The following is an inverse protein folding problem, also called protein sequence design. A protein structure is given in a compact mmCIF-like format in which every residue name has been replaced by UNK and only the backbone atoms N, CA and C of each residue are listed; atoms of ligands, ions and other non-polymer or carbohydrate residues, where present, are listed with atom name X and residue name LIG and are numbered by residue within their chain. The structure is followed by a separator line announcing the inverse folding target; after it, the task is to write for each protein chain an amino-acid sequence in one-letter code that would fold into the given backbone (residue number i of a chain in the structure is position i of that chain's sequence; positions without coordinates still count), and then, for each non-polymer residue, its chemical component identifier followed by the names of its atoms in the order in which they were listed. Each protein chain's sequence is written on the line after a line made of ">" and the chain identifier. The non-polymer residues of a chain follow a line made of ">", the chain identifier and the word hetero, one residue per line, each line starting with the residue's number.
data_IF_620077695764
#
_entry.id   IF_620077695764
#
_cell.length_a   1.000
_cell.length_b   1.000
_cell.length_c   1.000
_cell.angle_alpha   90.00
_cell.angle_beta   90.00
_cell.angle_gamma   90.00
#
_symmetry.space_group_name_H-M   'P 1'
#
loop_
_entity.id
_entity.type
_entity.pdbx_description
1 polymer ?
#
# COMPACT_ATOMS: atom_id res chain seq x y z
N UNK A 1 -7.57 -11.04 -20.50
CA UNK A 1 -8.40 -10.83 -21.29
C UNK A 1 -7.95 -8.88 -21.62
N UNK A 2 -8.21 -8.88 -20.64
CA UNK A 2 -8.01 -7.18 -20.85
C UNK A 2 -6.59 -6.71 -22.23
N UNK A 3 -5.43 -7.20 -21.14
CA UNK A 3 -4.40 -6.87 -21.95
C UNK A 3 -4.44 -7.42 -23.28
N UNK A 4 -4.88 -8.66 -23.60
CA UNK A 4 -4.98 -9.06 -25.27
C UNK A 4 -5.71 -8.18 -25.82
N UNK A 5 -6.97 -7.72 -25.72
CA UNK A 5 -7.51 -6.78 -25.91
C UNK A 5 -6.86 -5.29 -26.18
N UNK A 6 -6.13 -4.76 -25.41
CA UNK A 6 -6.05 -3.29 -25.51
C UNK A 6 -4.81 -3.55 -26.54
N UNK A 7 -4.25 -4.71 -26.55
CA UNK A 7 -2.90 -5.27 -27.09
C UNK A 7 -3.28 -5.70 -28.49
N UNK A 8 -4.58 -5.29 -29.13
CA UNK A 8 -4.91 -6.25 -30.22
C UNK A 8 -4.36 -7.37 -30.49
N UNK A 9 -4.45 -8.08 -29.54
CA UNK A 9 -3.57 -8.83 -29.84
C UNK A 9 -4.82 -10.39 -29.73
N UNK A 10 -6.29 -10.41 -29.18
CA UNK A 10 -7.30 -11.29 -29.40
C UNK A 10 -7.24 -12.43 -30.41
N UNK A 11 -7.48 -11.91 -32.00
CA UNK A 11 -8.00 -12.63 -32.86
C UNK A 11 -6.72 -13.11 -33.39
N UNK A 12 -5.28 -12.78 -32.84
CA UNK A 12 -4.55 -13.74 -33.18
C UNK A 12 -4.29 -14.94 -32.25
N UNK A 13 -3.89 -14.23 -30.69
CA UNK A 13 -4.49 -15.85 -30.01
C UNK A 13 -5.86 -16.68 -30.08
N UNK A 14 -7.04 -16.31 -30.51
CA UNK A 14 -7.95 -17.28 -31.13
C UNK A 14 -7.68 -18.15 -32.47
N UNK A 15 -7.24 -17.58 -33.18
CA UNK A 15 -6.28 -18.43 -34.40
C UNK A 15 -5.59 -19.27 -34.00
N UNK A 16 -4.88 -19.36 -33.11
CA UNK A 16 -3.92 -20.13 -32.40
C UNK A 16 -4.02 -21.19 -31.86
N UNK A 17 -5.39 -20.74 -30.64
CA UNK A 17 -6.13 -21.67 -30.13
C UNK A 17 -7.27 -22.64 -31.09
N UNK A 18 -7.53 -22.09 -31.97
CA UNK A 18 -8.55 -22.62 -32.69
C UNK A 18 -7.96 -23.92 -33.43
N UNK A 19 -6.47 -23.80 -33.50
CA UNK A 19 -5.51 -25.11 -34.30
C UNK A 19 -5.29 -25.74 -32.93
N UNK A 20 -5.40 -26.03 -32.09
CA UNK A 20 -5.11 -26.53 -31.06
C UNK A 20 -6.62 -27.29 -29.74
N UNK A 21 -7.81 -26.93 -31.29
CA UNK A 21 -9.00 -27.45 -30.07
C UNK A 21 -9.60 -26.17 -29.50
N UNK A 22 -9.14 -25.79 -29.13
CA UNK A 22 -9.18 -24.61 -27.47
C UNK A 22 -9.94 -23.26 -27.55
N UNK A 23 -10.62 -23.59 -26.96
CA UNK A 23 -11.80 -22.35 -26.91
C UNK A 23 -11.19 -20.87 -26.25
N UNK A 24 -11.08 -19.84 -26.46
CA UNK A 24 -10.67 -18.76 -25.90
C UNK A 24 -11.29 -18.39 -24.46
N UNK A 25 -12.75 -18.67 -24.54
CA UNK A 25 -13.17 -18.51 -23.31
C UNK A 25 -12.96 -19.66 -21.92
N UNK A 26 -12.90 -20.63 -22.19
CA UNK A 26 -12.03 -21.58 -21.53
C UNK A 26 -10.83 -21.30 -20.99
N UNK A 27 -9.90 -20.43 -22.13
CA UNK A 27 -8.75 -20.01 -21.18
C UNK A 27 -8.96 -18.78 -20.16
N UNK A 28 -9.90 -18.04 -20.32
CA UNK A 28 -10.29 -16.79 -19.67
C UNK A 28 -10.73 -17.46 -18.02
N UNK A 29 -11.35 -18.62 -17.95
CA UNK A 29 -12.48 -19.13 -17.21
C UNK A 29 -11.51 -19.17 -15.91
N UNK A 30 -10.16 -20.22 -16.70
CA UNK A 30 -8.95 -20.76 -16.25
C UNK A 30 -8.10 -19.78 -14.91
N UNK A 31 -8.22 -18.24 -15.46
CA UNK A 31 -7.34 -17.07 -14.49
C UNK A 31 -8.39 -16.82 -13.64
N UNK A 32 -7.94 -16.47 -12.26
CA UNK A 32 -8.97 -16.21 -11.50
C UNK A 32 -8.99 -14.57 -11.41
N UNK A 33 -10.07 -14.15 -10.89
CA UNK A 33 -9.78 -12.52 -9.96
C UNK A 33 -8.77 -12.28 -10.01
N UNK A 34 -8.32 -11.04 -9.57
CA UNK A 34 -7.35 -10.32 -8.70
C UNK A 34 -8.21 -10.33 -7.12
N UNK A 35 -7.53 -10.74 -6.29
CA UNK A 35 -8.26 -10.87 -4.85
C UNK A 35 -7.19 -9.53 -4.14
N UNK A 36 -7.49 -8.09 -4.71
CA UNK A 36 -6.95 -6.86 -4.40
C UNK A 36 -8.23 -5.91 -3.65
N UNK A 37 -9.53 -6.39 -4.17
CA UNK A 37 -10.63 -5.79 -3.16
C UNK A 37 -11.53 -6.18 -3.38
N UNK A 38 -12.64 -5.86 -2.37
CA UNK A 38 -13.49 -7.15 -2.56
C UNK A 38 -15.48 -6.16 -3.00
N UNK A 39 -15.27 -5.26 -3.81
CA UNK A 39 -16.30 -4.18 -3.61
C UNK A 39 -16.12 -3.16 -4.64
N UNK A 40 -16.55 -1.73 -4.21
CA UNK A 40 -17.18 -0.68 -5.76
C UNK A 40 -15.52 -0.45 -5.35
N UNK A 41 -14.87 0.21 -4.45
CA UNK A 41 -13.28 0.99 -4.41
C UNK A 41 -12.63 -0.09 -5.08
N UNK A 42 -12.53 -0.73 -4.87
CA UNK A 42 -10.92 -1.79 -5.43
C UNK A 42 -11.68 -1.93 -7.01
N UNK A 43 -12.86 -2.11 -7.38
CA UNK A 43 -13.32 -2.50 -9.28
C UNK A 43 -12.59 -0.72 -9.34
N UNK A 44 -13.38 0.21 -8.89
CA UNK A 44 -12.79 1.42 -9.25
C UNK A 44 -11.24 2.05 -9.56
N UNK A 45 -10.65 1.55 -8.46
CA UNK A 45 -8.92 1.63 -8.88
C UNK A 45 -8.24 1.18 -10.24
N UNK A 46 -8.98 -0.38 -10.12
CA UNK A 46 -8.93 -0.92 -11.62
C UNK A 46 -9.19 -0.10 -12.90
N UNK A 47 -10.14 0.58 -12.59
CA UNK A 47 -10.88 0.84 -14.24
C UNK A 47 -9.99 2.50 -14.23
N UNK A 48 -9.47 3.01 -13.06
CA UNK A 48 -9.32 4.20 -12.95
C UNK A 48 -7.61 3.88 -13.66
N UNK A 49 -7.03 3.12 -13.25
CA UNK A 49 -5.09 2.35 -14.15
C UNK A 49 -5.55 2.36 -15.28
N UNK A 50 -6.35 1.62 -15.61
CA UNK A 50 -6.69 0.82 -16.78
C UNK A 50 -7.19 2.71 -17.80
N UNK A 51 -8.03 3.12 -17.12
CA UNK A 51 -8.55 4.76 -18.09
C UNK A 51 -6.96 5.45 -18.40
N UNK A 52 -6.10 5.63 -16.84
CA UNK A 52 -5.15 6.56 -17.42
C UNK A 52 -4.27 5.82 -18.42
N UNK A 53 -3.80 5.08 -17.98
CA UNK A 53 -3.49 3.92 -18.98
C UNK A 53 -3.14 4.03 -20.62
N UNK A 54 -5.26 4.13 -20.83
CA UNK A 54 -5.84 4.54 -22.32
C UNK A 54 -6.00 6.00 -22.58
N UNK A 55 -5.77 6.63 -21.55
CA UNK A 55 -5.65 8.03 -21.92
C UNK A 55 -4.12 9.01 -22.06
N UNK A 56 -3.34 7.50 -21.96
CA UNK A 56 -1.66 7.94 -21.90
C UNK A 56 -1.12 9.36 -21.23
N UNK A 57 -1.58 9.25 -19.70
CA UNK A 57 -1.38 9.47 -18.46
C UNK A 57 0.07 8.55 -17.86
N UNK A 58 0.82 9.04 -17.32
CA UNK A 58 1.96 8.33 -16.52
C UNK A 58 1.67 8.47 -15.06
N UNK A 59 0.82 7.15 -14.71
CA UNK A 59 0.52 6.81 -13.49
C UNK A 59 0.86 5.75 -12.97
N UNK A 60 0.72 5.07 -11.71
CA UNK A 60 1.14 4.11 -10.68
C UNK A 60 0.35 4.09 -9.80
N UNK A 61 -0.10 2.70 -9.59
CA UNK A 61 -0.85 2.48 -8.84
C UNK A 61 -0.17 1.71 -7.72
N UNK A 62 -0.66 1.78 -6.15
CA UNK A 62 -0.20 1.17 -4.93
C UNK A 62 -1.09 0.56 -4.42
N UNK A 63 -0.77 -1.14 -4.25
CA UNK A 63 -1.83 -1.67 -3.26
C UNK A 63 -0.64 -2.83 -2.40
N UNK A 64 -1.01 -3.28 -1.25
CA UNK A 64 -0.80 -4.97 -0.99
C UNK A 64 -0.84 -6.04 -1.60
N UNK A 65 0.38 -6.48 -1.78
CA UNK A 65 0.18 -8.62 -2.47
C UNK A 65 -0.29 -9.26 -1.57
N UNK A 66 -1.90 -8.93 -1.70
CA UNK A 66 -2.23 -9.93 -0.70
C UNK A 66 -2.20 -11.73 -1.10
N UNK A 67 -2.16 -12.23 -0.53
CA UNK A 67 -1.51 -13.58 -0.87
C UNK A 67 -2.44 -14.27 -0.54
N UNK A 68 -3.99 -13.99 0.14
CA UNK A 68 -5.61 -15.03 0.16
C UNK A 68 -6.17 -13.44 -0.02
N UNK A 69 -7.02 -13.46 -1.09
CA UNK A 69 -8.83 -12.44 -1.25
C UNK A 69 -9.19 -12.58 -0.23
N UNK A 70 -10.57 -12.47 -0.18
CA UNK A 70 -11.33 -11.62 0.99
C UNK A 70 -11.38 -13.15 1.35
N UNK A 71 -12.53 -14.48 0.71
CA UNK A 71 -12.38 -15.27 0.38
C UNK A 71 -12.92 -16.08 -0.46
N UNK A 72 -13.47 -17.25 -0.56
CA UNK A 72 -14.06 -18.24 -1.90
C UNK A 72 -15.48 -18.62 -1.09
N UNK A 73 -16.34 -18.01 -1.94
CA UNK A 73 -17.24 -18.67 -1.64
C UNK A 73 -17.90 -20.40 -2.03
N UNK A 74 -17.96 -21.25 -1.21
CA UNK A 74 -19.02 -22.37 -1.60
C UNK A 74 -20.65 -22.37 -0.91
N UNK A 75 -21.08 -23.41 -1.69
CA UNK A 75 -22.14 -24.09 -0.93
C UNK A 75 -21.94 -25.63 -0.52
N UNK A 76 -22.13 -25.98 1.04
CA UNK A 76 -21.87 -27.30 1.71
C UNK A 76 -23.08 -27.60 2.02
N UNK A 77 -24.04 -28.54 1.19
CA UNK A 77 -25.19 -29.20 2.49
C UNK A 77 -26.00 -27.83 2.27
N UNK A 78 -25.94 -27.26 2.05
CA UNK A 78 -27.02 -25.88 1.10
C UNK A 78 -26.98 -24.80 2.14
N UNK A 79 -25.77 -24.83 2.77
CA UNK A 79 -25.34 -23.37 3.22
C UNK A 79 -23.90 -22.62 2.75
N UNK A 80 -24.02 -21.58 2.88
CA UNK A 80 -23.18 -20.70 2.14
C UNK A 80 -21.56 -21.05 3.24
N UNK A 81 -20.10 -21.27 2.44
CA UNK A 81 -19.49 -21.80 3.66
C UNK A 81 -18.22 -20.79 2.63
N UNK A 82 -17.24 -20.17 3.50
CA UNK A 82 -16.29 -19.41 2.96
C UNK A 82 -14.58 -20.28 3.20
N UNK A 83 -14.30 -19.95 2.01
CA UNK A 83 -13.34 -20.89 1.95
C UNK A 83 -11.71 -19.97 1.27
N UNK A 84 -10.29 -20.12 1.73
CA UNK A 84 -9.33 -19.31 1.71
C UNK A 84 -9.70 -19.25 0.02
N UNK A 85 -9.14 -17.50 -0.85
CA UNK A 85 -9.16 -17.48 -1.83
C UNK A 85 -7.80 -17.66 -2.52
N UNK A 86 -7.26 -18.48 -2.93
CA UNK A 86 -5.80 -18.02 -3.32
C UNK A 86 -5.84 -17.95 -4.59
N UNK A 87 -5.55 -16.30 -5.08
CA UNK A 87 -6.00 -16.02 -6.27
C UNK A 87 -4.57 -15.75 -7.47
N UNK A 88 -3.24 -16.35 -6.51
CA UNK A 88 -2.48 -16.08 -6.98
C UNK A 88 -1.84 -17.51 -7.33
N UNK A 89 -2.53 -18.26 -8.65
CA UNK A 89 -2.44 -20.11 -9.08
C UNK A 89 -0.83 -19.53 -9.96
N UNK A 90 0.40 -20.38 -9.45
CA UNK A 90 1.80 -20.58 -10.09
C UNK A 90 2.63 -19.35 -9.46
N UNK A 91 2.60 -18.99 -8.61
CA UNK A 91 3.50 -17.84 -8.21
C UNK A 91 3.37 -16.76 -8.62
N UNK A 92 2.30 -15.98 -9.56
CA UNK A 92 2.24 -14.79 -9.89
C UNK A 92 2.59 -14.86 -11.05
N UNK A 93 2.68 -15.11 -12.16
CA UNK A 93 3.43 -15.11 -13.64
C UNK A 93 3.25 -13.90 -13.94
N UNK A 94 2.17 -13.03 -13.38
CA UNK A 94 2.01 -11.76 -13.90
C UNK A 94 2.98 -10.51 -13.06
N UNK A 95 3.07 -10.86 -12.36
CA UNK A 95 3.96 -10.30 -11.21
C UNK A 95 5.46 -10.51 -11.56
N UNK A 96 5.99 -9.18 -11.77
CA UNK A 96 7.73 -9.16 -11.53
C UNK A 96 8.18 -7.91 -10.43
N UNK A 97 8.94 -9.00 -9.63
CA UNK A 97 9.10 -9.10 -8.10
C UNK A 97 10.64 -8.18 -8.73
N UNK A 98 10.70 -6.88 -7.95
CA UNK A 98 11.55 -5.68 -7.62
C UNK A 98 12.52 -5.21 -6.58
N UNK A 99 13.67 -6.67 -6.30
CA UNK A 99 14.15 -6.82 -5.05
C UNK A 99 15.28 -5.62 -4.72
N UNK A 100 15.32 -4.95 -5.76
CA UNK A 100 16.33 -3.40 -5.61
C UNK A 100 15.86 -2.65 -5.24
N UNK A 101 14.32 -2.41 -5.34
CA UNK A 101 13.49 -1.47 -4.88
C UNK A 101 12.38 -1.42 -3.72
N UNK A 102 13.39 -2.60 -2.82
CA UNK A 102 12.69 -3.23 -1.56
C UNK A 102 12.51 -2.14 -0.71
N UNK A 103 12.07 -1.07 0.48
CA UNK A 103 12.17 -0.81 1.19
C UNK A 103 12.01 -1.43 2.91
N UNK A 104 12.39 -0.77 3.68
CA UNK A 104 11.95 -1.26 5.41
C UNK A 104 10.73 -0.09 5.85
N UNK A 105 9.55 -0.94 6.71
CA UNK A 105 8.80 0.08 7.48
C UNK A 105 9.11 -0.53 8.70
N UNK A 106 9.09 0.42 9.36
CA UNK A 106 9.31 0.50 11.08
C UNK A 106 8.15 0.41 11.63
N UNK A 107 7.64 -0.40 12.56
CA UNK A 107 6.78 -0.04 13.62
C UNK A 107 7.03 -0.42 15.27
N UNK A 108 6.18 -0.04 16.07
CA UNK A 108 6.30 -0.62 17.59
C UNK A 108 7.69 0.77 18.17
N UNK A 109 7.96 0.32 18.80
CA UNK A 109 8.85 1.30 19.99
C UNK A 109 8.58 2.19 20.68
N UNK A 110 9.57 3.14 21.16
CA UNK A 110 9.74 4.73 21.38
C UNK A 110 10.36 5.76 20.50
N UNK A 111 9.90 7.13 20.96
CA UNK A 111 10.78 8.20 20.24
C UNK A 111 11.43 9.15 21.22
N UNK A 112 12.53 9.43 21.02
CA UNK A 112 12.62 10.59 21.34
C UNK A 112 13.19 11.87 20.57
N UNK A 113 12.21 12.72 20.55
CA UNK A 113 11.73 13.96 19.50
C UNK A 113 12.49 15.40 20.15
N UNK A 114 13.25 15.94 19.58
CA UNK A 114 13.36 17.25 19.65
C UNK A 114 13.48 18.15 18.57
N UNK A 115 13.66 19.53 18.80
CA UNK A 115 14.02 20.38 17.54
C UNK A 115 14.95 21.29 18.10
N UNK A 116 16.20 21.10 16.91
CA UNK A 116 17.54 21.65 16.70
C UNK A 116 17.54 22.52 15.94
N UNK A 117 17.95 24.19 16.14
CA UNK A 117 18.04 25.37 14.86
C UNK A 117 16.96 24.75 13.88
N UNK A 118 15.58 24.86 14.94
CA UNK A 118 14.15 24.68 13.77
C UNK A 118 14.19 23.65 12.86
N UNK A 119 15.15 22.54 13.05
CA UNK A 119 14.86 21.13 12.08
C UNK A 119 14.40 20.46 13.35
N UNK A 120 13.31 19.44 13.04
CA UNK A 120 13.04 18.28 13.53
C UNK A 120 14.11 17.06 13.34
N UNK A 121 14.27 16.78 14.73
CA UNK A 121 14.95 15.52 15.17
C UNK A 121 14.37 14.22 15.87
N UNK A 122 14.58 13.06 15.51
CA UNK A 122 14.13 12.05 15.93
C UNK A 122 14.88 10.85 16.17
N UNK A 123 14.85 9.98 17.39
CA UNK A 123 15.89 8.49 17.25
C UNK A 123 14.64 7.94 17.63
N UNK A 124 14.33 6.74 16.91
CA UNK A 124 13.69 5.57 17.12
C UNK A 124 14.36 4.91 17.67
N UNK A 125 14.15 4.18 18.86
CA UNK A 125 14.89 2.95 19.61
C UNK A 125 13.54 1.82 19.68
N UNK A 126 14.31 0.53 19.61
CA UNK A 126 12.87 -1.10 19.98
C UNK A 126 12.18 -1.15 18.83
N UNK A 127 11.98 -0.35 17.58
CA UNK A 127 11.23 -0.76 16.87
C UNK A 127 11.25 -1.85 16.03
N UNK A 128 10.41 -2.66 15.45
CA UNK A 128 10.35 -4.07 14.60
C UNK A 128 10.33 -3.69 12.95
N UNK A 129 11.25 -4.17 12.42
CA UNK A 129 11.28 -4.04 10.82
C UNK A 129 10.94 -4.71 9.85
N UNK A 130 10.10 -4.77 9.14
CA UNK A 130 9.20 -5.23 8.02
C UNK A 130 9.76 -5.22 6.47
N UNK A 131 10.16 -5.79 5.89
CA UNK A 131 10.65 -5.46 4.84
C UNK A 131 9.29 -5.70 3.62
N UNK A 132 9.08 -4.29 2.72
CA UNK A 132 8.73 -3.93 1.71
C UNK A 132 9.59 -4.47 0.56
N UNK A 133 8.83 -5.65 0.11
CA UNK A 133 9.51 -6.47 -1.14
C UNK A 133 8.51 -5.68 -2.34
N UNK A 134 8.43 -4.94 -3.68
CA UNK A 134 7.63 -4.84 -4.48
C UNK A 134 7.38 -5.92 -5.58
N UNK A 135 6.28 -5.92 -5.96
CA UNK A 135 5.96 -7.07 -7.05
C UNK A 135 5.15 -5.74 -8.28
N UNK A 136 5.71 -5.48 -9.74
CA UNK A 136 4.67 -4.52 -11.08
C UNK A 136 3.90 -5.94 -11.47
N UNK A 137 2.71 -5.43 -11.30
CA UNK A 137 1.72 -5.94 -12.76
C UNK A 137 1.41 -4.64 -13.92
N UNK A 138 1.96 -4.95 -14.81
CA UNK A 138 1.98 -4.38 -15.87
C UNK A 138 -0.04 -3.91 -16.42
N UNK A 139 -0.33 -2.87 -16.48
CA UNK A 139 -1.48 -2.40 -17.26
C UNK A 139 -1.39 -1.67 -18.61
N UNK A 140 -1.91 -2.17 -19.23
CA UNK A 140 -1.35 -1.83 -20.91
C UNK A 140 -2.60 -0.85 -20.75
N UNK A 141 -2.54 0.26 -21.54
CA UNK A 141 -3.91 0.74 -21.99
C UNK A 141 -4.27 0.64 -23.48
N UNK A 142 -5.22 0.91 -23.81
CA UNK A 142 -5.66 0.75 -25.49
C UNK A 142 -4.51 1.04 -26.42
N UNK A 143 -4.14 0.02 -27.39
CA UNK A 143 -3.74 0.29 -28.47
C UNK A 143 -1.68 -0.03 -27.79
N UNK A 144 -1.98 -0.37 -26.67
CA UNK A 144 -0.47 -0.69 -25.91
C UNK A 144 0.15 0.59 -25.88
N UNK A 145 0.07 1.66 -26.39
CA UNK A 145 0.74 2.85 -26.08
C UNK A 145 1.49 3.64 -24.95
N UNK A 146 0.91 3.42 -23.90
CA UNK A 146 0.86 3.51 -22.49
C UNK A 146 1.03 2.25 -21.83
N UNK A 147 2.13 1.46 -21.02
CA UNK A 147 2.00 0.55 -19.84
C UNK A 147 2.06 0.90 -18.31
N UNK A 148 0.92 1.53 -17.70
CA UNK A 148 1.35 1.81 -16.17
C UNK A 148 1.63 0.65 -15.27
N UNK A 149 2.14 0.79 -14.44
CA UNK A 149 2.10 -0.18 -13.38
C UNK A 149 1.62 -0.06 -11.97
N UNK A 150 1.01 -1.23 -11.74
CA UNK A 150 0.25 -1.39 -10.01
C UNK A 150 1.54 -2.14 -9.61
N UNK A 151 2.06 -1.49 -9.08
CA UNK A 151 2.92 -2.04 -7.37
C UNK A 151 2.45 -2.31 -6.54
N UNK A 152 2.55 -3.58 -6.11
CA UNK A 152 2.06 -4.62 -5.07
C UNK A 152 3.16 -4.75 -3.97
N UNK A 153 2.58 -4.57 -2.69
CA UNK A 153 3.99 -4.86 -1.72
C UNK A 153 3.73 -5.84 -0.95
N UNK A 154 4.82 -6.88 -0.60
CA UNK A 154 4.75 -8.44 0.00
C UNK A 154 5.35 -7.68 1.18
N UNK A 155 4.92 -7.94 2.25
CA UNK A 155 5.71 -7.83 3.60
C UNK A 155 6.44 -8.96 3.90
N UNK A 156 7.84 -8.86 4.19
CA UNK A 156 8.95 -9.86 4.72
C UNK A 156 9.28 -9.42 5.72
N UNK A 157 9.70 -10.25 6.20
CA UNK A 157 10.73 -10.62 8.04
C UNK A 157 12.24 -10.49 7.29
N UNK A 158 12.45 -8.71 7.89
CA UNK A 158 13.40 -8.05 7.59
C UNK A 158 14.67 -9.18 8.00
N UNK A 159 14.52 -9.18 9.26
CA UNK A 159 16.08 -9.86 10.02
C UNK A 159 15.54 -11.05 11.15
N UNK A 160 15.60 -12.26 10.09
CA UNK A 160 15.56 -13.59 10.61
C UNK A 160 16.00 -13.72 12.15
N UNK A 161 15.44 -14.00 13.18
CA UNK A 161 16.32 -14.25 14.27
C UNK A 161 16.96 -15.67 14.45
N UNK A 162 18.19 -15.44 13.93
CA UNK A 162 18.95 -16.39 13.71
C UNK A 162 19.78 -17.02 15.28
N UNK A 163 19.86 -15.87 16.20
CA UNK A 163 20.35 -16.29 17.36
C UNK A 163 19.17 -17.02 18.55
N UNK A 164 17.88 -16.10 17.90
CA UNK A 164 16.50 -17.61 18.91
C UNK A 164 16.55 -18.84 18.20
N UNK A 165 17.03 -18.90 16.97
CA UNK A 165 16.88 -20.09 15.96
C UNK A 165 18.03 -21.13 16.80
N UNK A 166 19.13 -20.30 16.76
CA UNK A 166 19.80 -21.49 17.44
C UNK A 166 20.43 -21.86 19.09
N UNK A 167 19.48 -20.85 19.68
CA UNK A 167 19.57 -21.11 20.96
C UNK A 167 18.14 -22.18 20.95
N UNK A 168 17.53 -22.60 19.90
CA UNK A 168 16.30 -23.86 20.15
C UNK A 168 15.28 -22.60 20.99
N UNK A 169 14.89 -21.63 20.79
CA UNK A 169 13.97 -20.64 20.67
C UNK A 169 12.91 -20.70 19.46
N UNK A 170 12.63 -21.78 19.15
CA UNK A 170 12.26 -21.61 17.17
C UNK A 170 10.79 -21.42 17.21
N UNK A 171 10.17 -21.28 18.20
CA UNK A 171 8.53 -20.57 18.54
C UNK A 171 8.58 -19.18 18.68
N UNK A 172 9.84 -18.36 19.11
CA UNK A 172 10.45 -16.92 18.95
C UNK A 172 10.50 -16.44 17.78
N UNK A 173 11.46 -17.10 16.82
CA UNK A 173 12.01 -16.55 15.21
C UNK A 173 10.62 -17.18 14.49
N UNK A 174 10.05 -17.75 14.81
CA UNK A 174 8.91 -18.01 14.03
C UNK A 174 7.42 -17.19 14.05
N UNK A 175 7.46 -17.00 15.18
CA UNK A 175 6.65 -16.12 15.75
C UNK A 175 6.99 -14.61 15.21
N UNK A 176 8.11 -13.94 15.14
CA UNK A 176 8.34 -12.59 14.35
C UNK A 176 7.92 -12.63 12.70
N UNK A 177 8.62 -13.77 12.49
CA UNK A 177 8.63 -14.12 10.86
C UNK A 177 6.91 -13.37 10.49
N UNK A 178 6.47 -15.11 11.17
CA UNK A 178 4.79 -14.48 11.07
C UNK A 178 3.85 -13.40 11.01
N UNK A 179 4.50 -12.98 11.79
CA UNK A 179 3.91 -10.90 12.49
C UNK A 179 4.27 -10.06 11.39
N UNK A 180 5.78 -10.12 10.55
CA UNK A 180 5.94 -9.12 9.48
C UNK A 180 4.96 -9.91 8.43
N UNK A 181 5.15 -11.59 7.99
CA UNK A 181 4.31 -11.69 6.47
C UNK A 181 2.68 -11.32 7.07
N UNK A 182 2.28 -11.55 7.97
CA UNK A 182 0.48 -11.11 7.94
C UNK A 182 0.29 -10.29 7.78
N UNK A 183 1.10 -9.12 7.59
CA UNK A 183 0.60 -7.69 7.09
C UNK A 183 0.34 -8.24 5.53
N UNK A 184 0.54 -8.75 4.73
CA UNK A 184 0.46 -8.87 3.56
C UNK A 184 -0.40 -10.55 2.98
N UNK A 185 -1.05 -11.41 4.26
CA UNK A 185 -1.72 -12.42 4.47
C UNK A 185 -3.05 -12.26 3.69
N UNK A 186 -3.72 -11.68 4.41
CA UNK A 186 -5.44 -11.32 3.82
C UNK A 186 -6.01 -9.86 3.76
N UNK A 187 -6.73 -9.63 2.77
CA UNK A 187 -7.63 -8.31 2.58
C UNK A 187 -8.27 -8.83 3.48
N UNK A 188 -8.81 -7.77 3.78
CA UNK A 188 -10.02 -7.12 5.16
C UNK A 188 -9.62 -8.17 6.23
N UNK A 189 -8.94 -8.31 7.28
CA UNK A 189 -9.06 -9.22 8.08
C UNK A 189 -10.39 -8.90 9.40
N UNK A 190 -11.05 -9.17 10.18
CA UNK A 190 -11.85 -9.39 10.69
C UNK A 190 -10.81 -8.31 11.81
N UNK A 191 -11.88 -7.05 11.97
CA UNK A 191 -11.24 -5.72 13.16
C UNK A 191 -12.60 -6.06 14.36
N UNK A 192 -13.18 -6.83 15.09
CA UNK A 192 -13.76 -7.00 15.94
C UNK A 192 -13.12 -7.30 17.30
N UNK A 193 -12.00 -7.14 16.96
CA UNK A 193 -11.02 -7.44 18.19
C UNK A 193 -9.88 -6.52 17.83
N UNK A 194 -8.74 -6.40 19.14
CA UNK A 194 -7.68 -5.34 19.32
C UNK A 194 -6.70 -6.27 18.49
N UNK A 195 -6.08 -7.30 18.39
CA UNK A 195 -5.14 -7.99 17.19
C UNK A 195 -5.67 -7.77 15.82
N UNK A 196 -7.15 -7.84 15.51
CA UNK A 196 -7.47 -7.74 14.21
C UNK A 196 -7.28 -5.96 13.72
N UNK A 197 -7.63 -4.98 14.52
CA UNK A 197 -7.57 -3.53 14.82
C UNK A 197 -6.34 -3.42 14.46
N UNK A 198 -5.39 -3.91 15.33
CA UNK A 198 -3.67 -3.40 15.15
C UNK A 198 -3.11 -4.48 13.82
N UNK A 199 -3.45 -5.26 13.30
CA UNK A 199 -3.21 -5.71 11.88
C UNK A 199 -3.86 -5.03 10.58
N UNK A 200 -4.92 -4.19 10.84
CA UNK A 200 -5.33 -3.24 9.79
C UNK A 200 -4.95 -2.22 9.80
N UNK A 201 -4.38 -1.76 11.11
CA UNK A 201 -3.27 -0.39 11.04
C UNK A 201 -1.86 -0.88 10.54
N UNK A 202 -1.40 -2.09 10.58
CA UNK A 202 -0.34 -2.40 9.90
C UNK A 202 -0.18 -2.61 8.69
N UNK A 203 -1.32 -2.87 8.25
CA UNK A 203 -1.56 -2.95 6.83
C UNK A 203 -1.69 -1.36 6.17
N UNK A 204 -2.23 -0.77 6.64
CA UNK A 204 -2.41 0.60 6.27
C UNK A 204 -1.45 1.51 6.27
N UNK A 205 -0.44 1.61 7.15
CA UNK A 205 0.70 2.02 7.29
C UNK A 205 1.58 1.15 6.37
N UNK A 206 1.77 0.36 6.41
CA UNK A 206 2.62 -0.69 5.59
C UNK A 206 2.56 -0.12 3.88
N UNK A 207 1.51 0.20 3.83
CA UNK A 207 1.00 0.59 2.16
C UNK A 207 1.76 1.88 1.56
N UNK A 208 1.23 2.82 2.76
CA UNK A 208 1.70 4.43 2.98
C UNK A 208 2.73 4.31 3.18
N UNK A 209 3.91 3.88 4.00
CA UNK A 209 4.76 3.91 4.31
C UNK A 209 6.20 3.64 2.84
N UNK A 210 5.54 2.46 2.65
CA UNK A 210 6.29 1.60 1.23
C UNK A 210 6.03 2.77 0.22
N UNK A 211 4.95 3.19 -0.10
CA UNK A 211 4.89 3.92 -1.08
C UNK A 211 4.98 5.39 -0.99
N UNK A 212 5.32 5.45 -0.33
CA UNK A 212 5.97 7.19 0.11
C UNK A 212 7.54 7.21 -0.59
N UNK A 213 7.67 6.07 0.15
CA UNK A 213 9.40 6.09 0.25
C UNK A 213 9.74 5.63 -1.36
N UNK A 214 8.88 4.73 -2.14
CA UNK A 214 9.15 4.35 -3.27
C UNK A 214 9.28 5.74 -4.37
N UNK A 215 7.96 6.67 -4.08
CA UNK A 215 7.47 8.22 -4.56
C UNK A 215 8.83 8.95 -4.55
N UNK A 216 9.57 9.13 -3.31
CA UNK A 216 10.48 10.23 -3.14
C UNK A 216 11.77 9.71 -3.75
N UNK A 217 11.87 8.25 -3.44
CA UNK A 217 13.10 7.86 -3.84
C UNK A 217 13.15 7.69 -5.65
N UNK A 218 12.06 7.40 -6.48
CA UNK A 218 12.19 7.54 -8.00
C UNK A 218 12.14 9.24 -7.68
N UNK A 219 11.36 10.29 -7.67
CA UNK A 219 11.34 11.44 -8.09
C UNK A 219 13.04 12.37 -7.83
N UNK A 220 13.67 11.87 -6.39
CA UNK A 220 14.87 12.16 -6.06
C UNK A 220 15.94 11.99 -7.28
N UNK A 221 15.90 10.48 -7.62
CA UNK A 221 16.88 9.83 -8.29
C UNK A 221 16.36 10.69 -10.17
N UNK A 222 14.76 11.14 -10.67
CA UNK A 222 15.23 12.10 -11.24
C UNK A 222 15.31 13.29 -11.68
N UNK A 223 15.01 14.22 -10.66
CA UNK A 223 14.91 15.51 -10.57
C UNK A 223 16.04 15.91 -9.63
N UNK A 224 16.68 15.57 -8.82
CA UNK A 224 17.49 15.66 -8.03
C UNK A 224 16.78 16.39 -6.68
N UNK A 225 15.66 16.66 -6.63
CA UNK A 225 15.58 17.70 -5.06
C UNK A 225 14.12 17.71 -5.48
N UNK A 226 13.35 17.85 -4.35
CA UNK A 226 12.01 17.71 -3.60
C UNK A 226 11.32 19.02 -3.91
N UNK A 227 11.94 19.92 -3.86
CA UNK A 227 11.17 21.61 -4.34
C UNK A 227 10.31 21.38 -5.29
N UNK A 228 10.11 20.89 -6.27
CA UNK A 228 9.11 20.74 -7.11
C UNK A 228 8.13 19.69 -7.15
N UNK A 229 8.44 19.01 -6.29
CA UNK A 229 7.47 17.52 -6.00
C UNK A 229 5.70 18.00 -6.55
N UNK A 230 5.52 19.26 -5.73
CA UNK A 230 3.93 19.47 -6.35
C UNK A 230 3.76 19.67 -7.90
N UNK A 231 4.65 20.08 -8.25
CA UNK A 231 4.74 20.18 -10.09
C UNK A 231 4.28 18.44 -10.62
N UNK A 232 5.18 17.95 -10.16
CA UNK A 232 5.95 16.53 -10.72
C UNK A 232 5.16 15.38 -10.26
N UNK A 233 4.54 15.73 -8.85
CA UNK A 233 3.82 14.31 -8.63
C UNK A 233 2.52 14.83 -7.66
N UNK A 234 1.23 13.84 -8.25
CA UNK A 234 -0.14 14.29 -7.88
C UNK A 234 -0.64 12.83 -7.05
N UNK A 235 -0.60 12.54 -5.41
CA UNK A 235 -0.97 11.37 -4.61
C UNK A 235 -2.31 11.73 -4.53
N UNK A 236 -2.90 10.54 -4.76
CA UNK A 236 -4.44 10.44 -5.02
C UNK A 236 -4.85 9.53 -3.57
N UNK A 237 -4.93 9.83 -2.34
CA UNK A 237 -5.65 9.26 -1.53
C UNK A 237 -7.36 8.82 -1.83
N UNK A 238 -6.95 7.51 -1.62
CA UNK A 238 -8.63 7.11 -2.22
C UNK A 238 -9.43 6.22 -1.04
N UNK A 239 -10.19 7.17 -0.17
CA UNK A 239 -11.07 6.93 0.83
C UNK A 239 -10.25 7.42 2.16
N UNK A 240 -10.59 6.93 3.19
CA UNK A 240 -10.08 7.10 4.58
C UNK A 240 -8.59 5.93 4.66
N UNK A 241 -8.08 4.86 4.17
CA UNK A 241 -7.38 3.89 4.29
C UNK A 241 -6.29 4.35 4.18
N UNK A 242 -5.70 5.04 3.19
CA UNK A 242 -4.18 5.08 3.18
C UNK A 242 -3.88 6.94 3.59
N UNK A 243 -4.76 7.21 4.57
CA UNK A 243 -4.44 8.96 4.68
C UNK A 243 -3.64 9.20 5.97
N UNK A 244 -2.93 8.03 6.62
CA UNK A 244 -1.40 7.90 6.49
C UNK A 244 -0.51 8.97 5.90
N UNK A 245 -0.40 8.65 4.31
CA UNK A 245 0.05 9.24 3.73
C UNK A 245 0.53 10.64 4.24
N UNK A 246 0.05 11.54 4.48
CA UNK A 246 0.14 12.56 4.63
C UNK A 246 1.04 13.14 5.61
N UNK A 247 0.45 12.17 7.12
CA UNK A 247 1.78 12.48 8.09
C UNK A 247 3.37 11.55 7.53
N UNK A 248 3.45 10.59 7.16
CA UNK A 248 4.12 10.26 6.75
C UNK A 248 5.11 10.83 5.15
N UNK A 249 4.56 11.52 4.84
CA UNK A 249 5.12 12.63 4.21
C UNK A 249 5.72 13.43 4.63
N UNK A 250 5.06 14.11 5.66
CA UNK A 250 5.39 15.42 6.29
C UNK A 250 6.55 14.52 7.03
N UNK A 251 6.69 13.11 7.98
CA UNK A 251 7.58 12.52 8.29
C UNK A 251 9.01 12.77 7.82
N UNK A 252 8.64 12.26 6.58
CA UNK A 252 10.07 12.21 5.36
C UNK A 252 10.60 13.24 5.04
N UNK A 253 9.80 14.92 4.78
CA UNK A 253 10.37 15.97 4.81
C UNK A 253 10.87 16.38 5.53
N UNK A 254 10.48 16.68 7.07
CA UNK A 254 10.96 16.72 8.72
C UNK A 254 12.43 16.10 8.86
N UNK A 255 11.99 15.12 8.82
CA UNK A 255 13.45 13.55 9.37
C UNK A 255 14.18 13.16 8.82
N UNK A 256 14.17 12.85 7.15
CA UNK A 256 15.17 12.48 6.24
C UNK A 256 15.81 13.61 5.65
N UNK A 257 14.47 14.71 5.44
CA UNK A 257 15.01 15.54 4.34
C UNK A 257 15.41 16.87 4.96
N UNK A 258 14.61 17.02 6.10
CA UNK A 258 15.39 18.59 7.23
C UNK A 258 15.12 19.82 6.92
N UNK A 259 13.70 19.35 5.90
CA UNK A 259 12.48 20.80 5.89
C UNK A 259 11.96 21.26 7.08
N UNK A 260 11.98 22.64 7.30
CA UNK A 260 11.29 23.17 8.39
C UNK A 260 10.12 22.99 8.10
N UNK A 261 8.94 22.88 8.79
CA UNK A 261 7.42 22.61 8.72
C UNK A 261 6.81 23.08 7.68
N UNK A 262 6.92 24.85 7.88
CA UNK A 262 5.95 25.45 6.77
C UNK A 262 6.61 25.27 5.38
N UNK A 263 7.62 24.60 5.20
CA UNK A 263 7.60 24.10 3.51
C UNK A 263 7.44 22.61 3.58
N UNK A 264 7.85 22.07 3.96
CA UNK A 264 7.32 20.51 3.92
C UNK A 264 5.56 20.86 4.40
N UNK A 265 4.93 21.36 4.67
CA UNK A 265 3.70 21.61 5.06
C UNK A 265 3.12 21.77 3.62
N UNK A 266 3.67 23.19 2.70
CA UNK A 266 3.21 23.27 1.28
C UNK A 266 3.45 22.31 0.22
N UNK A 267 4.41 21.98 0.48
CA UNK A 267 4.97 20.43 -0.41
C UNK A 267 4.11 19.24 0.12
N UNK A 268 3.59 19.00 0.93
CA UNK A 268 2.39 17.96 1.16
C UNK A 268 1.16 18.77 1.02
N UNK A 269 0.92 19.65 1.21
CA UNK A 269 -0.41 20.14 0.30
C UNK A 269 -0.80 20.64 -0.87
N UNK A 270 0.64 20.71 -1.63
CA UNK A 270 0.50 20.70 -2.96
C UNK A 270 0.66 19.58 -3.89
N UNK A 271 0.69 18.47 -3.40
CA UNK A 271 0.80 17.14 -3.71
C UNK A 271 0.12 16.11 -3.49
N UNK A 272 -0.90 16.29 -2.39
CA UNK A 272 -1.84 15.19 -1.73
C UNK A 272 -3.12 15.93 -1.98
N UNK A 273 -3.81 15.04 -3.09
CA UNK A 273 -5.76 15.11 -2.99
C UNK A 273 -6.37 14.20 -2.51
N UNK A 274 -7.21 14.30 -2.02
CA UNK A 274 -8.33 13.10 -1.29
C UNK A 274 -9.82 13.28 -1.67
N UNK A 275 -10.19 11.89 -1.70
CA UNK A 275 -11.78 11.78 -2.52
C UNK A 275 -11.96 10.74 -1.16
N UNK A 276 -13.20 11.62 -0.78
CA UNK A 276 -14.17 10.30 0.21
C UNK A 276 -15.58 9.90 -0.53
N UNK A 277 -15.61 8.52 -0.08
CA UNK A 277 -16.44 7.53 -0.77
C UNK A 277 -17.81 7.80 0.27
N UNK A 278 -17.72 8.09 1.40
CA UNK A 278 -18.67 7.69 2.21
C UNK A 278 -19.51 8.87 2.32
N UNK A 279 -20.71 9.20 3.06
CA UNK A 279 -21.09 10.69 4.56
C UNK A 279 -21.27 10.10 5.52
N UNK A 280 -21.20 8.30 5.50
CA UNK A 280 -22.09 7.86 6.79
C UNK A 280 -20.61 7.85 7.68
N UNK A 281 -21.27 8.16 9.33
CA UNK A 281 -20.19 8.19 10.09
C UNK A 281 -19.67 7.30 10.41
N UNK A 282 -20.44 5.72 10.28
CA UNK A 282 -20.07 5.12 10.81
C UNK A 282 -18.60 3.99 9.99
N UNK A 283 -19.12 5.04 8.78
CA UNK A 283 -17.80 4.33 7.43
C UNK A 283 -16.36 5.17 7.98
N UNK A 284 -16.59 6.32 8.71
CA UNK A 284 -15.16 7.07 8.63
C UNK A 284 -14.48 6.26 10.02
N UNK A 285 -13.14 6.17 9.69
CA UNK A 285 -12.41 5.12 10.52
C UNK A 285 -11.89 6.16 12.03
N UNK A 286 -12.21 4.82 13.10
CA UNK A 286 -11.65 5.64 14.27
C UNK A 286 -10.68 4.52 15.29
N UNK A 287 -9.69 5.28 14.97
CA UNK A 287 -8.25 4.61 15.82
C UNK A 287 -8.21 5.24 17.15
N UNK A 288 -8.43 4.54 18.17
CA UNK A 288 -7.89 4.40 19.63
C UNK A 288 -6.00 5.73 19.48
N UNK A 289 -6.00 6.64 20.09
CA UNK A 289 -4.69 7.21 20.56
C UNK A 289 -3.39 6.12 20.72
N UNK A 290 -3.97 5.70 22.00
CA UNK A 290 -3.00 4.51 22.07
C UNK A 290 -2.65 3.83 21.19
N UNK A 291 -2.84 3.00 20.78
CA UNK A 291 -2.73 2.20 19.38
C UNK A 291 -1.85 2.47 18.44
N UNK A 292 -2.38 3.49 17.82
CA UNK A 292 -1.47 4.46 16.86
C UNK A 292 -0.01 4.76 17.83
N UNK A 293 -0.19 5.54 18.51
CA UNK A 293 0.81 5.97 19.37
C UNK A 293 1.89 4.89 19.57
N UNK A 294 1.67 3.52 19.77
CA UNK A 294 2.39 2.72 20.60
C UNK A 294 2.78 1.70 18.73
N UNK A 295 2.07 1.47 17.66
CA UNK A 295 2.67 1.34 16.97
C UNK A 295 3.01 1.93 15.71
N UNK A 296 2.66 3.08 15.84
CA UNK A 296 3.71 4.15 15.19
C UNK A 296 3.62 5.43 15.22
N UNK A 297 4.77 5.37 16.55
CA UNK A 297 5.47 6.58 17.37
C UNK A 297 5.65 7.62 16.30
N UNK A 298 6.19 7.82 15.52
CA UNK A 298 7.11 8.65 14.60
C UNK A 298 5.81 9.39 14.31
N UNK A 299 4.87 8.66 13.40
CA UNK A 299 3.82 9.00 12.81
C UNK A 299 2.44 10.33 13.54
N UNK A 300 2.33 9.30 14.83
CA UNK A 300 1.29 10.31 16.27
C UNK A 300 2.07 11.18 16.07
N UNK A 301 3.33 11.23 16.10
CA UNK A 301 3.92 13.09 16.82
C UNK A 301 3.64 13.90 15.98
N UNK A 302 3.67 13.53 14.54
CA UNK A 302 3.38 14.32 13.53
C UNK A 302 1.94 14.81 12.98
N UNK A 303 0.54 13.90 13.50
CA UNK A 303 -0.65 13.57 13.50
C UNK A 303 -0.61 14.85 14.67
N UNK A 304 -0.05 14.92 15.94
CA UNK A 304 -0.43 15.99 16.90
C UNK A 304 0.26 17.13 16.74
N UNK A 305 1.13 17.45 16.13
CA UNK A 305 1.64 18.16 15.67
C UNK A 305 1.17 19.43 14.87
N UNK A 306 -0.21 17.97 13.48
CA UNK A 306 -1.19 18.85 12.63
C UNK A 306 -2.27 19.34 13.18
N UNK A 307 -2.38 18.61 14.42
CA UNK A 307 -3.84 19.08 15.24
C UNK A 307 -3.51 20.41 15.74
N UNK A 308 -2.47 20.33 16.42
CA UNK A 308 -2.49 21.83 17.20
C UNK A 308 -2.43 22.87 16.56
N UNK A 309 -1.77 23.08 15.11
CA UNK A 309 -1.57 24.09 14.61
C UNK A 309 -2.82 24.22 13.26
N UNK A 310 -3.56 22.91 13.23
CA UNK A 310 -5.18 23.17 13.07
C UNK A 310 -5.98 23.92 13.78
N UNK A 311 -5.98 23.20 14.89
CA UNK A 311 -6.71 24.28 16.07
C UNK A 311 -6.56 25.74 16.03
N UNK A 312 -5.06 25.68 15.95
CA UNK A 312 -4.39 27.56 16.10
C UNK A 312 -5.26 28.44 15.13
N UNK A 313 -4.77 27.86 13.72
CA UNK A 313 -5.46 28.43 12.81
C UNK A 313 -7.35 28.48 12.63
N UNK A 314 -8.08 27.51 13.52
CA UNK A 314 -9.07 27.99 13.54
C UNK A 314 -9.76 28.62 14.59
N UNK A 315 -9.02 29.15 15.62
CA UNK A 315 -9.20 29.90 16.33
C UNK A 315 -8.52 31.25 15.72
N UNK A 316 -7.89 31.40 15.26
CA UNK A 316 -6.79 32.91 14.59
C UNK A 316 -8.42 33.22 13.24
N UNK A 317 -9.36 32.28 13.10
CA UNK A 317 -9.65 32.15 12.02
C UNK A 317 -11.53 33.32 12.74
N UNK A 318 -11.99 32.89 14.14
CA UNK A 318 -12.50 32.79 14.76
C UNK A 318 -13.43 32.46 15.04
#
# INVERSE_FOLDING_TARGET
>A
KNNLYNLNLTKVFESVLKDYGIKMDSIYDCEPDAGLGNGGLGRLAACFLEALSSGSYPAMGYSIRYELGIFRQKLIEGWQTEMPDFWLPGGGIWLQMKPGSAVDVCFDGHINEWWENGTHRIEHHNYQTVRAVPYDLCVAGKDGKTVNALRLWSAECADFDMSAFNEGDYLRAIEQRAMAENISKILYPADNHIEGKSLRLRQQYFLVSASIQDILKRHLRQYGTLENLPEKVAIHINDTHPTLAIPELMRHLLDDCGYNWDDAWKLVQGTVAYTNHTIMAEALEKWQCSMVESLLPEVYGIILMINERFIKDMYALG
#
